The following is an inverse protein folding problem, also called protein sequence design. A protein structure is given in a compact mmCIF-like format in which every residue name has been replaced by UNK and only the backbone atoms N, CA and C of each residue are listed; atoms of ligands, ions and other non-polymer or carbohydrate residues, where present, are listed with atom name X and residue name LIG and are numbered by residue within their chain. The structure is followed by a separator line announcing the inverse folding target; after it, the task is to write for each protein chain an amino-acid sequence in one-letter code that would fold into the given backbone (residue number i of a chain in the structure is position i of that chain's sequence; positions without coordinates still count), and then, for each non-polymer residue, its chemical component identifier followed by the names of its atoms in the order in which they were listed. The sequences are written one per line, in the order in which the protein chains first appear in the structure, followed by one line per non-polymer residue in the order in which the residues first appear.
data_IF_396496589533
#
_entry.id   IF_396496589533
#
_cell.length_a   1.000
_cell.length_b   1.000
_cell.length_c   1.000
_cell.angle_alpha   90.00
_cell.angle_beta   90.00
_cell.angle_gamma   90.00
#
_symmetry.space_group_name_H-M   'P 1'
#
loop_
_entity.id
_entity.type
_entity.pdbx_description
1 polymer ?
#
# COMPACT_ATOMS: atom_id res chain seq x y z
N UNK A 1 -65.22 -8.21 21.28
CA UNK A 1 -63.80 -7.71 21.63
C UNK A 1 -63.49 -8.62 20.23
N UNK A 2 -62.71 -7.74 19.68
CA UNK A 2 -62.54 -8.61 18.42
C UNK A 2 -60.60 -8.26 18.98
N UNK A 3 -59.97 -9.52 18.96
CA UNK A 3 -58.42 -9.80 18.98
C UNK A 3 -57.97 -9.46 17.78
N UNK A 4 -57.31 -7.95 17.56
CA UNK A 4 -56.44 -7.94 16.33
C UNK A 4 -55.28 -7.91 16.93
N UNK A 5 -55.16 -9.21 15.92
CA UNK A 5 -53.55 -9.66 15.46
C UNK A 5 -52.58 -8.43 15.01
N UNK A 6 -51.81 -8.35 15.39
CA UNK A 6 -51.01 -7.25 15.17
C UNK A 6 -49.71 -7.52 14.08
N UNK A 7 -49.93 -8.15 13.06
CA UNK A 7 -48.71 -8.56 12.04
C UNK A 7 -47.49 -7.51 12.21
N UNK A 8 -46.61 -8.06 13.00
CA UNK A 8 -45.26 -7.60 13.16
C UNK A 8 -44.93 -7.87 11.31
N UNK A 9 -44.67 -6.96 10.58
CA UNK A 9 -44.00 -7.04 9.22
C UNK A 9 -42.85 -6.88 10.01
N UNK A 10 -41.77 -8.23 9.77
CA UNK A 10 -40.54 -7.77 9.67
C UNK A 10 -39.41 -7.21 8.88
N UNK A 11 -39.44 -5.71 9.28
CA UNK A 11 -38.59 -5.38 8.09
C UNK A 11 -36.92 -5.86 7.47
N UNK A 12 -36.94 -6.07 6.60
CA UNK A 12 -35.63 -6.99 5.74
C UNK A 12 -34.26 -6.61 6.20
N UNK A 13 -33.49 -7.37 6.86
CA UNK A 13 -32.38 -7.21 7.64
C UNK A 13 -31.12 -7.40 6.22
N UNK A 14 -30.84 -6.33 5.36
CA UNK A 14 -29.95 -7.01 4.11
C UNK A 14 -28.91 -6.93 4.81
N UNK A 15 -28.41 -7.91 5.05
CA UNK A 15 -26.74 -7.99 5.38
C UNK A 15 -25.87 -8.08 3.47
N UNK A 16 -24.48 -7.33 3.90
CA UNK A 16 -23.50 -7.53 3.36
C UNK A 16 -22.80 -8.51 3.61
N UNK A 17 -22.18 -9.20 2.53
CA UNK A 17 -20.73 -9.95 3.02
C UNK A 17 -19.92 -9.39 1.93
N UNK A 18 -18.66 -8.98 2.58
CA UNK A 18 -17.32 -8.40 2.16
C UNK A 18 -16.01 -9.13 2.17
N UNK A 19 -15.89 -9.85 1.07
CA UNK A 19 -14.71 -10.35 0.98
C UNK A 19 -13.45 -9.66 0.24
N UNK A 20 -12.24 -9.46 0.92
CA UNK A 20 -11.45 -8.64 0.51
C UNK A 20 -9.79 -9.09 1.05
N UNK A 21 -8.72 -8.77 -0.13
CA UNK A 21 -7.88 -9.13 0.24
C UNK A 21 -6.63 -7.82 0.92
N UNK A 22 -5.78 -8.55 2.11
CA UNK A 22 -4.85 -7.31 2.18
C UNK A 22 -3.61 -7.01 1.33
N UNK A 23 -3.52 -5.80 1.26
CA UNK A 23 -2.85 -5.42 -0.39
C UNK A 23 -1.29 -5.48 -0.03
N UNK A 24 -0.96 -5.80 1.65
CA UNK A 24 0.28 -6.00 1.74
C UNK A 24 1.06 -7.56 2.21
N UNK A 25 0.03 -8.13 2.31
CA UNK A 25 0.39 -9.65 2.71
C UNK A 25 -0.54 -10.36 2.25
N UNK A 26 -1.40 -10.23 1.12
CA UNK A 26 -2.14 -11.11 0.17
C UNK A 26 -2.98 -12.02 1.37
N UNK A 27 -3.18 -11.34 2.42
CA UNK A 27 -3.67 -12.42 3.55
C UNK A 27 -5.84 -12.02 3.19
N UNK A 28 -6.28 -12.69 2.89
CA UNK A 28 -8.04 -13.22 2.48
C UNK A 28 -8.50 -12.40 3.76
N UNK A 29 -9.44 -11.28 3.82
CA UNK A 29 -10.11 -10.88 5.21
C UNK A 29 -11.43 -11.19 4.61
N UNK A 30 -12.78 -11.13 6.05
CA UNK A 30 -13.78 -11.96 5.53
C UNK A 30 -14.98 -10.89 6.79
N UNK A 31 -15.45 -10.26 6.43
CA UNK A 31 -16.60 -8.94 7.12
C UNK A 31 -17.92 -9.23 7.35
N UNK A 32 -19.17 -9.37 7.49
CA UNK A 32 -20.14 -9.28 7.49
C UNK A 32 -21.02 -8.29 8.15
N UNK A 33 -21.62 -7.42 7.27
CA UNK A 33 -22.11 -6.37 7.80
C UNK A 33 -23.51 -5.46 7.77
N UNK A 34 -24.33 -5.29 8.63
CA UNK A 34 -25.78 -5.37 8.68
C UNK A 34 -25.95 -3.99 8.21
N UNK A 35 -27.05 -3.77 7.22
CA UNK A 35 -27.48 -2.41 6.54
C UNK A 35 -28.20 -1.31 7.19
N UNK A 36 -28.66 -1.75 8.55
CA UNK A 36 -29.61 -0.82 9.54
C UNK A 36 -29.36 -0.29 10.53
N UNK A 37 -27.92 -0.96 11.04
CA UNK A 37 -26.79 -0.36 11.68
C UNK A 37 -26.37 1.15 11.72
N UNK A 38 -27.38 2.17 11.81
CA UNK A 38 -27.18 3.42 11.16
C UNK A 38 -25.88 3.94 11.87
N UNK A 39 -24.89 3.13 12.59
CA UNK A 39 -23.16 3.88 12.99
C UNK A 39 -22.23 2.63 12.85
N UNK A 40 -22.29 2.14 11.32
CA UNK A 40 -21.06 1.52 11.01
C UNK A 40 -20.45 2.05 9.54
N UNK A 41 -20.27 2.82 9.59
CA UNK A 41 -19.62 2.76 8.59
C UNK A 41 -18.58 2.00 7.92
N UNK A 42 -17.76 1.83 6.60
CA UNK A 42 -17.31 1.43 6.49
C UNK A 42 -15.86 1.92 5.80
N UNK A 43 -14.12 2.01 6.83
CA UNK A 43 -13.46 2.78 6.34
C UNK A 43 -13.61 2.73 5.19
N UNK A 44 -13.36 3.62 4.15
CA UNK A 44 -12.59 3.37 2.65
C UNK A 44 -11.23 4.05 3.16
N UNK A 45 -10.31 3.36 2.82
CA UNK A 45 -8.60 3.83 2.87
C UNK A 45 -8.23 4.99 1.84
N UNK A 46 -7.57 5.55 2.03
CA UNK A 46 -6.92 6.22 0.87
C UNK A 46 -5.71 5.47 0.45
N UNK A 47 -5.70 5.23 -0.90
CA UNK A 47 -3.83 4.67 -1.26
C UNK A 47 -3.36 5.71 -2.32
N UNK A 48 -2.20 6.15 -1.28
CA UNK A 48 -1.54 6.83 -2.22
C UNK A 48 -0.47 6.41 -3.07
N UNK A 49 0.09 6.62 -4.13
CA UNK A 49 1.42 6.24 -4.52
C UNK A 49 2.62 7.44 -4.67
N UNK A 50 3.81 7.31 -4.66
CA UNK A 50 4.86 8.24 -5.04
C UNK A 50 5.67 6.96 -5.04
N UNK A 51 7.20 8.32 -5.96
CA UNK A 51 8.24 7.49 -6.04
C UNK A 51 9.12 8.11 -5.03
N UNK A 52 10.22 7.72 -4.75
CA UNK A 52 11.54 7.74 -3.52
C UNK A 52 12.71 7.31 -4.19
N UNK A 53 13.83 8.44 -4.18
CA UNK A 53 15.37 7.42 -4.50
C UNK A 53 15.80 6.86 -3.44
N UNK A 54 15.79 5.87 -3.83
CA UNK A 54 17.02 5.34 -3.21
C UNK A 54 18.39 5.73 -2.92
N UNK A 55 18.93 5.89 -2.06
CA UNK A 55 20.33 6.27 -1.14
C UNK A 55 21.33 4.94 -1.23
N UNK A 56 20.57 4.74 -0.26
CA UNK A 56 21.66 3.02 0.23
C UNK A 56 20.77 2.16 1.51
N UNK A 57 21.63 1.17 1.43
CA UNK A 57 20.53 -0.03 2.87
C UNK A 57 21.26 0.26 3.54
N UNK A 58 21.32 0.30 4.92
CA UNK A 58 21.46 0.34 6.29
C UNK A 58 22.29 -1.61 5.90
N UNK A 59 22.95 -1.69 7.34
CA UNK A 59 24.00 -2.71 7.45
C UNK A 59 22.69 -3.68 8.15
N UNK A 60 21.33 -3.52 8.76
CA UNK A 60 20.86 -4.30 9.22
C UNK A 60 19.73 -4.39 8.15
N UNK A 61 19.95 -4.08 6.78
CA UNK A 61 19.08 -3.76 5.58
C UNK A 61 17.97 -2.84 5.89
N UNK A 62 17.65 -2.50 6.14
CA UNK A 62 16.81 -1.16 6.26
C UNK A 62 17.20 -0.06 4.65
N UNK A 63 16.10 0.69 4.28
CA UNK A 63 15.75 1.36 3.46
C UNK A 63 16.36 3.02 3.41
N UNK A 64 17.39 3.48 3.54
CA UNK A 64 17.21 5.15 3.32
C UNK A 64 16.94 5.76 1.81
N UNK A 65 15.78 6.54 1.98
CA UNK A 65 15.22 6.95 0.84
C UNK A 65 15.68 8.37 0.46
N UNK A 66 15.31 9.49 -0.16
CA UNK A 66 15.64 10.67 -0.61
C UNK A 66 13.69 10.79 -1.09
N UNK A 67 12.45 11.97 -0.62
CA UNK A 67 11.31 11.57 -1.25
C UNK A 67 11.68 12.97 -2.21
N UNK A 68 10.65 13.42 -2.85
CA UNK A 68 10.30 14.39 -3.54
C UNK A 68 10.61 15.77 -3.23
N UNK A 69 10.52 15.95 -1.79
CA UNK A 69 10.87 17.26 -0.69
C UNK A 69 12.64 17.52 -0.27
N UNK A 70 13.10 16.20 -0.70
CA UNK A 70 14.27 16.27 -0.72
C UNK A 70 14.70 16.13 1.25
N UNK A 71 13.40 15.47 1.58
CA UNK A 71 13.72 14.45 3.22
C UNK A 71 14.02 13.04 3.48
N UNK A 72 14.82 12.70 3.61
CA UNK A 72 15.11 11.49 4.03
C UNK A 72 14.14 11.01 4.93
N UNK A 73 13.99 9.70 4.12
CA UNK A 73 12.87 8.64 4.73
C UNK A 73 13.81 7.26 4.96
N UNK A 74 13.25 6.99 6.10
CA UNK A 74 14.04 5.35 6.65
C UNK A 74 12.48 4.32 6.78
N UNK A 75 11.62 4.68 6.90
CA UNK A 75 10.27 4.11 7.62
C UNK A 75 9.87 3.20 6.89
N UNK A 76 10.80 2.80 5.76
CA UNK A 76 9.78 1.97 4.41
C UNK A 76 9.98 0.18 4.58
N UNK A 77 8.98 -0.25 4.22
CA UNK A 77 8.63 -1.77 4.42
C UNK A 77 8.53 -1.83 3.05
N UNK A 78 9.38 -3.13 2.34
CA UNK A 78 9.30 -4.10 1.44
C UNK A 78 8.59 -5.04 1.22
N UNK A 79 7.31 -4.79 -0.10
CA UNK A 79 6.38 -6.10 0.47
C UNK A 79 6.88 -7.69 0.09
N UNK A 80 8.15 -8.16 -0.58
CA UNK A 80 8.35 -9.24 -0.73
C UNK A 80 10.35 -9.33 -0.61
N UNK A 81 10.79 -10.43 -0.05
CA UNK A 81 12.25 -10.44 -0.05
C UNK A 81 12.23 -10.99 -1.50
N UNK A 82 11.49 -11.18 -2.82
CA UNK A 82 12.08 -11.36 -4.26
C UNK A 82 12.67 -9.86 -4.39
N UNK A 83 11.54 -8.87 -4.23
CA UNK A 83 11.67 -7.71 -4.19
C UNK A 83 12.60 -6.99 -3.78
N UNK A 84 13.23 -7.25 -2.68
CA UNK A 84 14.20 -7.17 -1.52
C UNK A 84 15.68 -7.60 -2.14
N UNK A 85 15.79 -8.75 -2.65
CA UNK A 85 17.09 -9.67 -3.12
C UNK A 85 16.97 -8.63 -4.85
N UNK A 86 16.26 -8.05 -5.75
CA UNK A 86 16.40 -7.20 -6.74
C UNK A 86 17.06 -6.33 -6.60
N UNK A 87 16.21 -5.58 -5.75
CA UNK A 87 16.86 -4.13 -4.84
C UNK A 87 18.06 -4.11 -4.76
N UNK A 88 18.34 -5.22 -4.02
CA UNK A 88 19.94 -5.05 -3.36
C UNK A 88 20.84 -5.27 -4.75
N UNK A 89 20.78 -6.03 -5.40
CA UNK A 89 21.23 -6.66 -6.67
C UNK A 89 21.60 -5.32 -7.38
N UNK A 90 20.50 -4.87 -8.12
CA UNK A 90 20.45 -3.51 -8.90
C UNK A 90 21.63 -2.22 -7.94
N UNK A 91 21.27 -2.02 -6.69
CA UNK A 91 22.16 -1.07 -6.30
C UNK A 91 23.41 -1.60 -6.35
N UNK A 92 23.97 -2.96 -5.80
CA UNK A 92 25.03 -2.82 -5.77
C UNK A 92 26.44 -3.20 -7.48
N UNK A 93 25.00 -3.64 -8.27
CA UNK A 93 25.26 -3.12 -9.54
C UNK A 93 26.05 -1.61 -10.83
N UNK A 94 25.33 -0.56 -9.18
CA UNK A 94 25.15 0.58 -9.36
C UNK A 94 24.67 1.58 -10.14
N UNK A 95 23.33 0.82 -10.18
CA UNK A 95 22.30 1.68 -10.66
C UNK A 95 21.41 2.47 -10.01
N UNK A 96 21.03 3.61 -10.57
CA UNK A 96 19.93 4.48 -9.49
C UNK A 96 18.62 3.78 -9.27
N UNK A 97 18.36 3.75 -8.54
CA UNK A 97 16.83 3.23 -8.35
C UNK A 97 15.82 4.39 -7.77
N UNK A 98 14.85 4.34 -8.67
CA UNK A 98 13.61 5.28 -7.97
C UNK A 98 12.40 3.93 -7.63
N UNK A 99 12.09 3.77 -6.31
CA UNK A 99 11.57 3.10 -5.60
C UNK A 99 9.99 3.57 -5.43
N UNK A 100 9.63 2.64 -6.16
CA UNK A 100 7.73 3.08 -5.87
C UNK A 100 7.16 2.57 -4.83
N UNK A 101 6.39 3.81 -4.06
CA UNK A 101 6.29 3.30 -2.61
C UNK A 101 4.56 3.55 -2.67
N UNK A 102 3.80 2.69 -1.84
CA UNK A 102 2.47 2.94 -1.43
C UNK A 102 2.05 3.37 -0.22
N UNK A 103 1.56 4.60 0.06
CA UNK A 103 1.37 5.00 1.24
C UNK A 103 0.16 4.84 1.91
N UNK A 104 -0.29 4.13 3.06
CA UNK A 104 -1.69 3.86 2.90
C UNK A 104 -1.48 3.73 4.70
N UNK A 105 -2.64 4.48 5.35
CA UNK A 105 -2.86 4.36 7.19
C UNK A 105 -1.48 4.77 7.90
N UNK A 106 -0.86 5.65 7.13
CA UNK A 106 0.77 6.12 7.93
C UNK A 106 1.72 5.01 7.79
N UNK A 107 1.65 3.51 6.78
CA UNK A 107 2.70 3.07 5.77
C UNK A 107 2.81 3.31 5.09
N UNK A 108 4.78 3.19 4.77
CA UNK A 108 4.92 3.22 3.64
C UNK A 108 5.26 1.43 2.82
N UNK A 109 5.17 1.13 2.01
CA UNK A 109 5.30 0.27 1.32
C UNK A 109 6.30 0.10 0.17
N UNK A 110 7.40 -0.20 -0.43
CA UNK A 110 7.80 -0.56 -1.65
C UNK A 110 7.57 -1.78 -2.31
N UNK A 111 6.63 -1.55 -3.27
CA UNK A 111 6.26 -2.58 -4.19
C UNK A 111 6.79 -2.94 -6.01
N UNK A 112 7.63 -1.94 -6.30
CA UNK A 112 8.09 -1.91 -6.94
C UNK A 112 9.56 -0.92 -7.29
N UNK A 113 10.19 -0.94 -8.38
CA UNK A 113 11.08 0.02 -8.83
C UNK A 113 11.51 0.15 -9.90
N UNK A 114 12.38 1.47 -10.08
CA UNK A 114 12.44 1.60 -11.84
C UNK A 114 14.22 2.12 -11.48
N UNK A 115 15.17 1.25 -12.67
CA UNK A 115 16.32 1.88 -12.55
C UNK A 115 16.23 2.64 -13.87
N UNK A 116 17.00 3.58 -13.55
CA UNK A 116 17.58 4.75 -14.32
C UNK A 116 18.67 4.22 -15.17
N UNK A 117 19.05 3.27 -16.20
CA UNK A 117 19.95 2.25 -16.66
C UNK A 117 20.16 3.16 -18.21
N UNK A 118 19.27 4.54 -18.44
CA UNK A 118 20.05 5.27 -19.80
C UNK A 118 20.84 6.12 -19.28
N UNK A 119 22.17 5.64 -19.75
CA UNK A 119 23.06 6.60 -19.95
C UNK A 119 22.68 7.83 -20.53
N UNK A 120 22.07 8.85 -19.97
CA UNK A 120 22.24 10.27 -20.24
C UNK A 120 23.74 10.54 -19.96
N UNK A 121 24.79 10.15 -20.59
CA UNK A 121 26.41 10.16 -21.09
C UNK A 121 26.11 11.74 -21.84
N UNK A 122 25.32 13.22 -21.03
CA UNK A 122 25.49 14.51 -21.98
C UNK A 122 26.87 14.22 -21.85
N UNK A 123 27.66 14.09 -23.30
CA UNK A 123 29.08 14.15 -23.94
C UNK A 123 28.86 15.42 -23.82
N UNK A 124 30.20 16.30 -23.59
CA UNK A 124 29.92 17.64 -23.47
C UNK A 124 30.41 18.25 -24.73
N UNK A 125 29.59 18.84 -25.49
CA UNK A 125 29.51 19.46 -26.79
C UNK A 125 30.69 20.38 -26.30
N UNK A 126 32.06 20.10 -27.14
CA UNK A 126 32.89 20.95 -27.20
C UNK A 126 32.76 22.32 -28.03
#
# INVERSE_FOLDING_TARGET
MTKRKHLVRHMGQHKVHLEGVDIFTGRPHVGLYGCFMKSRNVIIPTIKETTMLLLYFEPDGSLVSLDSTGETVTDLMILSDRLRQELTRAHEAGEELCLCVKCYMGKKVVFSYVGENEHFLAHPTE
#
